data_IF_027225230116
#
_entry.id   IF_027225230116
#
_cell.length_a   1.000
_cell.length_b   1.000
_cell.length_c   1.000
_cell.angle_alpha   90.00
_cell.angle_beta   90.00
_cell.angle_gamma   90.00
#
_symmetry.space_group_name_H-M   'P 1'
#
loop_
_entity.id
_entity.type
_entity.pdbx_description
1 polymer ?
#
# COMPACT_ATOMS: atom_id res chain seq x y z
N UNK A 1 12.34 11.55 1.59
CA UNK A 1 11.57 11.12 2.25
C UNK A 1 12.47 9.74 2.73
N UNK A 2 11.84 8.61 3.77
CA UNK A 2 12.26 7.35 3.84
C UNK A 2 11.82 6.47 2.66
N UNK A 3 12.55 5.98 1.95
CA UNK A 3 11.90 4.84 0.58
C UNK A 3 10.90 4.04 1.62
N UNK A 4 9.64 3.52 0.95
CA UNK A 4 9.11 2.40 1.44
C UNK A 4 9.63 1.09 1.41
N UNK A 5 9.43 0.17 1.84
CA UNK A 5 10.19 -1.48 1.66
C UNK A 5 8.83 -2.78 2.49
N UNK A 6 9.43 -3.44 1.55
CA UNK A 6 8.12 -4.90 2.06
C UNK A 6 8.54 -5.23 3.67
N UNK A 7 7.24 -5.73 3.95
CA UNK A 7 6.84 -5.42 5.38
C UNK A 7 6.63 -4.39 6.38
N UNK A 8 7.20 -3.33 5.77
CA UNK A 8 7.10 -2.28 6.66
C UNK A 8 5.40 -2.08 7.13
N UNK A 9 4.87 -1.72 8.10
CA UNK A 9 3.18 -1.16 8.34
C UNK A 9 3.27 0.31 8.00
N UNK A 10 2.42 0.79 7.27
CA UNK A 10 1.80 2.25 6.81
C UNK A 10 0.70 2.42 7.53
N UNK A 11 0.22 3.52 7.02
CA UNK A 11 -1.21 4.27 7.08
C UNK A 11 -1.72 4.06 5.71
N UNK A 12 -3.12 3.88 5.61
CA UNK A 12 -3.35 3.68 4.19
C UNK A 12 -5.50 4.62 4.19
N UNK A 13 -4.98 5.93 3.62
CA UNK A 13 -6.43 6.73 3.90
C UNK A 13 -7.53 5.92 2.44
N UNK A 14 -8.63 5.28 3.09
CA UNK A 14 -9.73 4.27 2.55
C UNK A 14 -10.33 5.29 1.47
N UNK A 15 -10.18 4.80 -0.02
CA UNK A 15 -11.13 5.23 -1.14
C UNK A 15 -12.38 5.29 -0.98
N UNK A 16 -13.30 4.38 -0.38
CA UNK A 16 -14.79 4.23 -0.03
C UNK A 16 -14.71 4.07 1.25
N UNK A 17 -16.29 4.29 1.72
CA UNK A 17 -16.86 4.29 2.88
C UNK A 17 -16.36 5.86 3.51
N UNK A 18 -16.23 5.71 4.96
CA UNK A 18 -15.73 6.94 5.60
C UNK A 18 -14.30 7.58 5.58
N UNK A 19 -13.62 7.07 4.68
CA UNK A 19 -12.03 7.49 4.51
C UNK A 19 -11.27 6.86 4.91
N UNK A 20 -11.84 6.01 6.23
CA UNK A 20 -11.35 5.84 7.22
C UNK A 20 -9.22 5.89 7.54
N UNK A 21 -8.78 5.87 8.14
CA UNK A 21 -7.11 6.27 8.40
C UNK A 21 -7.04 4.43 8.61
N UNK A 22 -6.46 3.71 8.30
CA UNK A 22 -6.33 1.75 8.31
C UNK A 22 -4.67 1.87 8.22
N UNK A 23 -4.48 0.30 8.93
CA UNK A 23 -3.03 0.30 9.01
C UNK A 23 -3.30 -0.91 7.78
N UNK A 24 -2.07 -0.76 7.41
CA UNK A 24 -1.89 -1.75 5.64
C UNK A 24 0.14 -2.07 6.35
N UNK A 25 0.36 -2.85 5.60
CA UNK A 25 1.77 -3.82 5.48
C UNK A 25 2.45 -3.48 3.98
N UNK A 26 3.18 -3.35 3.55
CA UNK A 26 3.68 -2.95 2.33
C UNK A 26 4.21 -4.46 2.07
N UNK A 27 2.91 -4.98 0.79
CA UNK A 27 3.67 -6.36 0.24
C UNK A 27 4.39 -6.04 -1.18
N UNK A 28 4.53 -4.90 -1.52
CA UNK A 28 5.71 -4.91 -2.90
C UNK A 28 6.20 -4.12 -2.32
N UNK A 29 7.59 -3.60 -2.76
CA UNK A 29 7.96 -2.61 -3.74
C UNK A 29 8.82 -2.73 -4.90
N UNK A 30 8.91 -1.20 -5.21
CA UNK A 30 10.41 -1.31 -6.31
C UNK A 30 11.53 -2.90 -6.40
N UNK A 31 12.04 -3.12 -5.36
CA UNK A 31 12.96 -4.15 -5.43
C UNK A 31 12.71 -5.31 -5.20
N UNK A 32 11.04 -5.96 -4.73
CA UNK A 32 10.71 -6.70 -4.51
C UNK A 32 9.21 -7.02 -5.71
N UNK A 33 8.77 -6.61 -5.97
CA UNK A 33 8.02 -6.77 -7.11
C UNK A 33 8.82 -7.68 -8.40
N UNK A 34 7.44 -8.83 -7.95
CA UNK A 34 8.08 -9.73 -9.44
C UNK A 34 7.95 -9.35 -10.79
N UNK A 35 8.80 -8.85 -11.79
CA UNK A 35 8.61 -8.86 -12.85
C UNK A 35 7.67 -9.80 -13.92
N UNK A 36 8.06 -10.91 -13.48
CA UNK A 36 7.35 -11.95 -14.09
C UNK A 36 5.86 -11.69 -13.77
N UNK A 37 5.53 -11.69 -12.80
CA UNK A 37 3.70 -11.58 -12.63
C UNK A 37 3.25 -10.16 -12.76
N UNK A 38 4.19 -9.31 -12.98
CA UNK A 38 3.63 -7.80 -13.82
C UNK A 38 3.73 -8.08 -15.78
N UNK A 39 4.46 -9.06 -16.25
CA UNK A 39 4.12 -9.52 -17.34
C UNK A 39 3.11 -10.20 -17.82
N UNK A 40 3.07 -11.50 -17.14
CA UNK A 40 1.68 -12.11 -16.92
C UNK A 40 0.65 -11.56 -16.72
N UNK A 41 0.55 -10.41 -15.85
CA UNK A 41 -0.80 -9.38 -16.35
C UNK A 41 -1.41 -9.62 -14.60
N UNK A 42 -0.58 -10.14 -13.88
CA UNK A 42 -1.08 -10.92 -12.30
C UNK A 42 -1.38 -9.86 -11.42
N UNK A 43 -0.44 -8.61 -11.31
CA UNK A 43 -0.11 -7.68 -10.72
C UNK A 43 0.30 -6.60 -11.38
N UNK A 44 -0.23 -5.20 -10.85
CA UNK A 44 -0.07 -3.70 -12.02
C UNK A 44 1.61 -3.59 -11.59
N UNK A 45 1.87 -3.05 -12.74
CA UNK A 45 3.34 -2.25 -12.46
C UNK A 45 3.34 -1.15 -11.14
N UNK A 46 4.27 -0.09 -10.81
CA UNK A 46 4.20 0.59 -9.80
C UNK A 46 4.64 1.76 -11.06
N UNK A 47 4.08 2.58 -10.55
CA UNK A 47 4.47 3.85 -11.53
C UNK A 47 5.28 4.77 -10.83
N UNK A 48 6.17 4.33 -9.91
CA UNK A 48 7.24 5.10 -9.15
C UNK A 48 7.94 4.30 -8.04
N UNK A 49 8.98 4.47 -7.40
CA UNK A 49 9.85 3.95 -6.29
C UNK A 49 9.48 4.11 -4.78
N UNK A 50 8.20 5.35 -4.88
CA UNK A 50 7.50 5.59 -3.70
C UNK A 50 6.01 4.90 -3.98
N UNK A 51 5.60 4.36 -5.02
CA UNK A 51 4.56 3.74 -5.15
C UNK A 51 4.59 2.21 -4.76
N UNK A 52 3.62 1.64 -4.07
CA UNK A 52 3.50 0.31 -3.38
C UNK A 52 2.50 -0.51 -3.78
N UNK A 53 2.90 -1.73 -3.41
CA UNK A 53 1.26 -2.70 -3.13
C UNK A 53 1.15 -2.60 -1.99
N UNK A 54 0.02 -2.96 -1.47
CA UNK A 54 -0.46 -2.79 0.30
C UNK A 54 -1.22 -4.45 0.63
N UNK A 55 -1.32 -4.73 1.57
CA UNK A 55 -2.71 -5.49 2.19
C UNK A 55 -2.99 -4.61 3.33
N UNK A 56 -4.53 -4.25 3.15
CA UNK A 56 -4.88 -3.05 3.77
C UNK A 56 -6.13 -4.39 4.70
N UNK A 57 -6.20 -3.65 5.95
CA UNK A 57 -6.56 -4.62 7.31
C UNK A 57 -7.62 -3.24 7.50
N UNK A 58 -8.97 -4.10 7.63
CA UNK A 58 -10.15 -3.63 8.12
C UNK A 58 -10.86 -3.52 9.57
N UNK A 59 -10.82 -2.63 10.18
CA UNK A 59 -11.64 -2.57 11.97
C UNK A 59 -12.57 -3.14 12.21
N UNK A 60 -12.50 -4.58 12.60
CA UNK A 60 -13.95 -4.75 13.07
C UNK A 60 -14.60 -5.88 11.94
N UNK A 61 -13.54 -5.77 11.08
CA UNK A 61 -13.79 -7.47 9.99
C UNK A 61 -13.02 -8.52 10.05
N UNK A 62 -13.29 -9.27 9.96
CA UNK A 62 -12.16 -10.65 9.30
C UNK A 62 -11.89 -10.43 8.80
N UNK A 63 -10.20 -9.42 8.71
CA UNK A 63 -9.63 -9.88 6.92
C UNK A 63 -9.34 -8.09 6.82
N UNK A 64 -8.71 -8.05 5.39
CA UNK A 64 -8.29 -7.24 4.83
C UNK A 64 -8.44 -7.08 3.29
N UNK A 65 -7.63 -6.67 2.36
CA UNK A 65 -8.28 -6.20 1.05
C UNK A 65 -6.70 -5.86 0.82
N UNK A 66 -6.25 -6.26 -0.99
CA UNK A 66 -5.01 -5.41 -1.75
C UNK A 66 -5.49 -4.83 -2.23
N UNK A 67 -4.58 -3.66 -2.08
CA UNK A 67 -4.31 -2.30 -2.79
C UNK A 67 -2.95 -1.98 -3.32
N UNK A 68 -3.03 -1.75 -4.99
CA UNK A 68 -1.87 -2.07 -6.05
C UNK A 68 -2.18 -0.22 -6.29
N UNK A 69 -0.37 -0.78 -6.47
CA UNK A 69 0.32 0.84 -6.86
C UNK A 69 -0.12 2.33 -6.24
N UNK A 70 0.09 1.63 -5.16
CA UNK A 70 -0.72 3.17 -4.19
C UNK A 70 0.42 4.10 -4.25
N UNK A 71 0.07 5.19 -3.77
CA UNK A 71 1.43 6.53 -4.11
C UNK A 71 1.46 6.74 -2.77
N UNK A 72 2.45 7.70 -2.37
CA UNK A 72 2.51 8.35 -0.95
C UNK A 72 1.57 9.47 -0.50
N UNK A 73 1.12 9.64 0.35
CA UNK A 73 0.23 11.08 1.38
C UNK A 73 -0.88 10.97 1.98
N UNK A 74 -1.83 11.87 1.87
CA UNK A 74 -2.76 11.73 2.62
C UNK A 74 -4.01 11.65 2.08
N UNK A 75 -4.30 11.82 1.05
CA UNK A 75 -5.89 11.95 0.71
C UNK A 75 -6.10 10.54 0.13
N UNK A 76 -7.53 10.24 0.20
CA UNK A 76 -7.83 9.26 -0.29
C UNK A 76 -7.42 8.04 -1.04
N UNK A 77 -6.89 7.20 -1.31
CA UNK A 77 -6.32 6.22 -1.88
C UNK A 77 -4.55 6.21 -1.91
N UNK A 78 -3.66 7.13 -0.92
CA UNK A 78 -2.72 7.03 -0.38
C UNK A 78 -2.26 6.50 0.83
N UNK A 79 -0.83 6.33 0.83
CA UNK A 79 -0.27 5.57 2.05
C UNK A 79 0.46 7.02 2.21
N UNK A 80 0.95 6.87 3.66
CA UNK A 80 1.97 7.98 4.92
C UNK A 80 2.61 6.92 5.60
N UNK A 81 3.51 7.45 6.26
CA UNK A 81 4.32 6.93 7.44
C UNK A 81 3.17 7.25 8.65
N UNK A 82 3.36 6.15 9.55
CA UNK A 82 3.08 6.25 10.71
C UNK A 82 3.87 7.28 11.81
N UNK A 83 3.51 8.27 12.53
CA UNK A 83 4.08 9.44 13.29
C UNK A 83 4.85 8.81 14.08
N UNK A 84 6.32 9.12 14.24
CA UNK A 84 6.88 8.71 15.16
C UNK A 84 7.17 8.69 16.55
N UNK A 85 6.97 7.83 17.22
CA UNK A 85 6.66 7.69 18.82
C UNK A 85 8.00 8.05 19.07
#
# INVERSE_FOLDING_TARGET
MQKPTTGRIVRYRGKQGLLAMRAAIVTADVDTLDPRGVAAGEVPALDSDQHVHLWVFTPGEKGGFAEFNVAPGDDPGQWSWPPRV
#
